data_IF_151834532143
#
_entry.id   IF_151834532143
#
_cell.length_a   1.000
_cell.length_b   1.000
_cell.length_c   1.000
_cell.angle_alpha   90.00
_cell.angle_beta   90.00
_cell.angle_gamma   90.00
#
_symmetry.space_group_name_H-M   'P 1'
#
loop_
_entity.id
_entity.type
_entity.pdbx_description
1 polymer ?
#
# COMPACT_ATOMS: atom_id res chain seq x y z
N UNK A 1 5.97 8.47 8.02
CA UNK A 1 4.48 7.85 7.87
C UNK A 1 4.24 7.51 9.06
N UNK A 2 2.94 7.85 9.45
CA UNK A 2 1.91 8.28 10.58
C UNK A 2 2.03 5.79 10.71
N UNK A 3 2.22 5.23 11.75
CA UNK A 3 1.69 3.92 12.00
C UNK A 3 0.35 3.62 10.76
N UNK A 4 -0.64 4.13 11.13
CA UNK A 4 -1.81 3.94 10.70
C UNK A 4 -1.90 4.21 8.79
N UNK A 5 -1.63 4.77 8.55
CA UNK A 5 -1.12 4.85 7.12
C UNK A 5 -0.16 3.96 6.66
N UNK A 6 1.02 3.08 7.43
CA UNK A 6 1.62 1.97 7.47
C UNK A 6 1.18 0.96 6.90
N UNK A 7 -0.07 0.50 7.79
CA UNK A 7 -0.88 -0.96 8.59
C UNK A 7 -1.88 -0.36 7.06
N UNK A 8 -2.38 0.42 7.00
CA UNK A 8 -3.37 0.55 5.65
C UNK A 8 -2.62 0.03 4.61
N UNK A 9 -1.73 0.79 3.84
CA UNK A 9 -0.95 0.28 2.72
C UNK A 9 -0.56 -1.60 2.71
N UNK A 10 0.14 -1.49 4.08
CA UNK A 10 0.28 -3.24 4.17
C UNK A 10 -0.79 -4.25 3.59
N UNK A 11 -2.24 -4.29 4.75
CA UNK A 11 -3.14 -4.35 4.15
C UNK A 11 -3.91 -4.61 2.80
N UNK A 12 -3.29 -3.21 2.28
CA UNK A 12 -4.04 -2.92 0.57
C UNK A 12 -3.21 -4.20 -0.05
N UNK A 13 -1.60 -4.36 0.21
CA UNK A 13 -1.07 -5.35 -0.60
C UNK A 13 -1.31 -6.72 -0.41
N UNK A 14 -1.83 -6.92 0.95
CA UNK A 14 -2.67 -8.31 1.13
C UNK A 14 -3.20 -8.13 0.50
N UNK A 15 -4.53 -7.30 0.11
CA UNK A 15 -5.89 -7.37 -0.77
C UNK A 15 -5.40 -7.76 -1.81
N UNK A 16 -4.71 -7.21 -2.26
CA UNK A 16 -3.61 -7.13 -3.46
C UNK A 16 -3.66 -8.46 -3.86
N UNK A 17 -2.59 -8.89 -2.94
CA UNK A 17 -2.28 -10.58 -3.59
C UNK A 17 -3.08 -11.75 -2.91
N UNK A 18 -4.37 -10.96 -2.38
CA UNK A 18 -5.96 -11.94 -2.23
C UNK A 18 -6.45 -12.06 -3.68
N UNK A 19 -6.23 -11.57 -4.75
CA UNK A 19 -7.28 -10.86 -5.74
C UNK A 19 -8.40 -10.04 -5.65
N UNK A 20 -8.55 -9.34 -4.53
CA UNK A 20 -9.44 -8.63 -3.82
C UNK A 20 -8.94 -6.98 -4.00
N UNK A 21 -8.72 -6.92 -5.58
CA UNK A 21 -8.11 -5.58 -6.15
C UNK A 21 -9.17 -4.33 -5.46
N UNK A 22 -10.43 -4.20 -5.38
CA UNK A 22 -11.66 -3.21 -5.40
C UNK A 22 -11.38 -2.60 -3.42
N UNK A 23 -11.06 -3.77 -3.17
CA UNK A 23 -10.95 -3.66 -1.98
C UNK A 23 -9.60 -2.72 -1.42
N UNK A 24 -8.64 -3.67 -2.09
CA UNK A 24 -7.25 -2.92 -1.80
C UNK A 24 -7.43 -1.45 -2.14
N UNK A 25 -7.92 -1.01 -3.17
CA UNK A 25 -8.06 0.64 -4.06
C UNK A 25 -8.64 0.94 -2.88
N UNK A 26 -10.05 0.45 -2.62
CA UNK A 26 -10.88 1.49 -1.13
C UNK A 26 -9.54 1.55 -0.24
N UNK A 27 -8.96 0.89 0.32
CA UNK A 27 -7.89 1.47 1.88
C UNK A 27 -6.75 1.93 1.52
N UNK A 28 -6.12 2.06 0.46
CA UNK A 28 -5.02 2.69 -0.30
C UNK A 28 -5.56 4.57 -0.74
N UNK A 29 -7.20 4.31 -0.97
CA UNK A 29 -7.47 5.58 -1.36
C UNK A 29 -7.80 6.57 0.06
N UNK A 30 -8.55 5.63 0.96
CA UNK A 30 -8.89 5.92 2.31
C UNK A 30 -7.12 6.49 3.17
N UNK A 31 -6.26 6.15 2.75
CA UNK A 31 -5.12 6.06 3.69
C UNK A 31 -4.73 7.72 2.73
N UNK A 32 -4.58 7.48 1.66
CA UNK A 32 -4.13 8.32 1.18
C UNK A 32 -4.75 10.17 0.73
N UNK A 33 -6.29 10.04 1.50
CA UNK A 33 -7.19 11.00 1.68
C UNK A 33 -7.03 11.09 2.72
N UNK A 34 -6.42 10.74 3.93
CA UNK A 34 -6.19 10.80 6.03
C UNK A 34 -4.62 11.53 5.97
N UNK A 35 -3.52 10.83 4.86
CA UNK A 35 -2.70 11.53 5.08
C UNK A 35 -2.24 13.35 4.69
N UNK A 36 -0.94 13.80 5.33
CA UNK A 36 -1.27 15.51 5.70
C UNK A 36 0.45 14.85 4.44
N UNK A 37 0.33 16.48 4.23
CA UNK A 37 1.40 16.78 2.95
C UNK A 37 2.68 16.44 2.80
N UNK A 38 3.32 16.44 3.90
CA UNK A 38 4.29 15.73 4.72
C UNK A 38 4.47 14.41 4.66
N UNK A 39 3.48 13.80 4.70
CA UNK A 39 3.53 11.99 4.95
C UNK A 39 3.67 11.44 3.42
N UNK A 40 3.23 12.43 2.32
CA UNK A 40 3.49 12.03 0.97
C UNK A 40 4.75 11.66 0.71
N UNK A 41 5.81 11.96 0.50
CA UNK A 41 7.05 11.77 0.01
C UNK A 41 7.41 10.39 1.03
N UNK A 42 6.72 9.98 2.35
CA UNK A 42 7.35 9.04 2.94
C UNK A 42 6.31 7.17 2.46
N UNK A 43 5.13 8.08 2.12
CA UNK A 43 4.27 6.77 1.15
C UNK A 43 4.69 6.81 0.26
N UNK A 44 5.36 7.96 -0.41
CA UNK A 44 5.67 7.28 -2.03
C UNK A 44 6.85 6.36 -2.32
N UNK A 45 8.10 6.54 -1.03
CA UNK A 45 9.07 6.35 -0.96
C UNK A 45 8.92 4.77 -0.50
N UNK A 46 7.97 4.52 0.21
CA UNK A 46 7.33 3.03 1.11
C UNK A 46 6.98 2.34 -0.21
N UNK A 47 5.90 3.12 -1.17
CA UNK A 47 5.51 2.18 -2.02
C UNK A 47 6.33 1.71 -3.40
N UNK A 48 7.10 2.51 -3.28
CA UNK A 48 8.47 2.34 -4.45
C UNK A 48 9.02 0.67 -3.70
N UNK A 49 9.94 1.05 -2.27
CA UNK A 49 9.92 0.19 -1.40
C UNK A 49 9.42 -1.30 -1.49
N UNK A 50 8.39 -1.34 -1.63
CA UNK A 50 6.99 -2.51 -1.84
C UNK A 50 6.49 -2.82 -3.31
N UNK A 51 6.81 -2.38 -3.76
CA UNK A 51 5.91 -2.14 -5.25
C UNK A 51 6.18 -3.98 -5.51
N UNK A 52 6.47 -4.95 -5.14
CA UNK A 52 6.86 -5.99 -5.25
C UNK A 52 5.24 -6.88 -4.53
N UNK A 53 5.00 -6.11 -3.35
CA UNK A 53 3.89 -6.71 -2.41
C UNK A 53 2.86 -6.64 -3.46
N UNK A 54 2.69 -5.89 -4.40
CA UNK A 54 1.25 -5.45 -5.04
C UNK A 54 0.79 -6.45 -6.12
N UNK A 55 2.29 -6.95 -6.97
CA UNK A 55 2.46 -7.15 -8.09
C UNK A 55 2.86 -9.16 -8.30
N UNK A 56 2.44 -9.48 -6.70
CA UNK A 56 2.87 -11.18 -6.48
C UNK A 56 4.35 -11.49 -7.28
N UNK A 57 5.28 -10.88 -7.24
CA UNK A 57 6.51 -11.14 -7.51
C UNK A 57 7.64 -11.74 -6.55
N UNK A 58 6.79 -13.15 -5.95
CA UNK A 58 7.72 -13.76 -5.19
C UNK A 58 7.67 -15.43 -5.97
N UNK A 59 7.54 -15.29 -6.95
CA UNK A 59 7.82 -16.83 -7.54
C UNK A 59 9.46 -16.73 -7.92
N UNK A 60 10.97 -17.21 -7.40
CA UNK A 60 11.90 -17.99 -8.09
C UNK A 60 11.34 -18.53 -8.98
N UNK A 61 11.98 -18.59 -10.70
CA UNK A 61 11.66 -19.23 -11.90
C UNK A 61 12.82 -20.32 -11.75
#
# INVERSE_FOLDING_TARGET
MRPAIRSALEYAAELTRRNRLVEAVAVAQAAFHHATADEFPEIRQWLTDHAHDFTGGDTPR
#
